data_IF_643444763022
#
_entry.id   IF_643444763022
#
_cell.length_a   1.000
_cell.length_b   1.000
_cell.length_c   1.000
_cell.angle_alpha   90.00
_cell.angle_beta   90.00
_cell.angle_gamma   90.00
#
_symmetry.space_group_name_H-M   'P 1'
#
loop_
_entity.id
_entity.type
_entity.pdbx_description
1 polymer ?
#
# COMPACT_ATOMS: atom_id res chain seq x y z
N UNK A 1 2.56 1.96 -4.59
CA UNK A 1 1.19 2.25 -4.03
C UNK A 1 0.81 1.93 -2.46
N UNK A 2 0.40 2.86 -2.41
CA UNK A 2 -0.30 2.88 -0.98
C UNK A 2 -1.68 2.81 -0.82
N UNK A 3 -1.83 2.59 0.80
CA UNK A 3 -3.41 2.69 1.09
C UNK A 3 -4.41 3.73 0.26
N UNK A 4 -3.63 5.28 0.75
CA UNK A 4 -4.16 5.95 0.31
C UNK A 4 -4.31 6.05 -1.34
N UNK A 5 -3.85 5.71 -2.15
CA UNK A 5 -3.96 5.47 -3.60
C UNK A 5 -5.30 4.92 -3.87
N UNK A 6 -5.29 3.55 -3.08
CA UNK A 6 -6.69 2.88 -3.13
C UNK A 6 -7.66 3.74 -2.60
N UNK A 7 -7.92 4.55 -1.38
CA UNK A 7 -9.06 5.01 -1.16
C UNK A 7 -8.90 6.35 -1.80
N UNK A 8 -8.35 6.17 -2.90
CA UNK A 8 -8.41 7.83 -3.70
C UNK A 8 -8.68 7.76 -4.50
N UNK A 9 -9.07 6.23 -5.08
CA UNK A 9 -8.85 5.83 -6.60
C UNK A 9 -8.55 6.23 -7.38
N UNK A 10 -6.95 6.45 -7.19
CA UNK A 10 -5.71 7.09 -7.58
C UNK A 10 -5.51 7.89 -7.84
N UNK A 11 -6.74 9.19 -7.46
CA UNK A 11 -6.89 10.73 -7.47
C UNK A 11 -5.98 11.29 -6.60
N UNK A 12 -5.09 10.40 -5.84
CA UNK A 12 -3.71 11.03 -5.41
C UNK A 12 -2.60 9.96 -5.22
N UNK A 13 -1.37 9.90 -5.80
CA UNK A 13 -0.62 9.24 -6.38
C UNK A 13 0.44 9.04 -5.10
N UNK A 14 0.87 8.23 -4.66
CA UNK A 14 2.03 7.87 -3.76
C UNK A 14 3.87 8.74 -3.99
N UNK A 15 3.98 9.34 -3.34
CA UNK A 15 5.42 9.75 -3.31
C UNK A 15 6.51 8.56 -3.53
N UNK A 16 6.72 8.08 -4.53
CA UNK A 16 8.19 7.74 -4.85
C UNK A 16 9.67 8.39 -3.87
N UNK A 17 9.86 7.94 -3.18
CA UNK A 17 10.91 7.82 -2.09
C UNK A 17 12.09 6.83 -1.71
N UNK A 18 13.17 7.25 -2.00
CA UNK A 18 14.63 6.23 -1.76
C UNK A 18 15.53 7.34 -0.40
N UNK A 19 16.62 6.45 0.02
CA UNK A 19 17.13 6.86 0.57
C UNK A 19 19.03 6.24 0.36
N UNK A 20 19.47 6.92 0.23
CA UNK A 20 21.08 6.96 -0.74
C UNK A 20 21.83 6.97 0.40
N UNK A 21 23.17 5.81 1.23
CA UNK A 21 23.66 5.44 1.84
C UNK A 21 24.77 6.92 1.71
N UNK A 22 25.48 7.52 2.97
CA UNK A 22 26.47 8.23 2.60
C UNK A 22 27.53 7.75 3.46
N UNK A 23 28.68 7.77 2.78
CA UNK A 23 29.90 7.45 3.30
C UNK A 23 30.79 8.24 4.03
N UNK A 24 29.84 9.71 3.75
CA UNK A 24 30.87 10.51 4.78
C UNK A 24 30.17 10.77 5.97
N UNK A 25 28.94 11.36 6.10
CA UNK A 25 28.20 11.47 7.41
C UNK A 25 27.14 10.75 7.95
N UNK A 26 27.05 10.73 9.07
CA UNK A 26 25.61 9.80 9.28
C UNK A 26 24.84 10.80 9.59
N UNK A 27 23.21 10.10 8.66
CA UNK A 27 21.66 10.87 8.86
C UNK A 27 21.29 9.90 9.90
N UNK A 28 20.48 10.33 10.40
CA UNK A 28 19.63 10.09 11.39
C UNK A 28 17.72 10.49 10.99
N UNK A 29 16.60 9.87 11.02
CA UNK A 29 15.38 10.00 10.78
C UNK A 29 14.82 9.49 11.17
N UNK A 30 13.48 9.86 11.61
CA UNK A 30 12.56 9.22 12.11
C UNK A 30 10.71 9.19 11.11
N UNK A 31 10.75 8.11 10.88
CA UNK A 31 9.37 8.25 10.17
C UNK A 31 8.29 7.54 10.96
N UNK A 32 7.03 8.43 10.64
CA UNK A 32 5.80 7.45 11.11
C UNK A 32 4.84 7.35 10.30
N UNK A 33 4.01 6.08 10.26
CA UNK A 33 3.25 5.94 9.65
C UNK A 33 2.14 5.69 9.72
N UNK A 34 1.03 6.33 9.74
CA UNK A 34 -0.54 6.31 9.86
C UNK A 34 -1.15 5.37 9.31
N UNK A 35 -1.31 3.94 9.84
CA UNK A 35 -2.27 3.37 9.32
C UNK A 35 -3.32 2.29 9.82
N UNK A 36 -4.78 1.72 9.05
CA UNK A 36 -5.41 1.56 9.38
C UNK A 36 -5.82 0.19 10.31
N UNK A 37 -6.53 -0.06 11.22
CA UNK A 37 -6.34 -1.14 11.79
C UNK A 37 -6.43 -2.52 11.23
N UNK A 38 -6.40 -3.61 11.71
CA UNK A 38 -5.84 -5.06 10.86
C UNK A 38 -7.32 -5.29 10.56
N UNK A 39 -8.43 -5.06 10.63
CA UNK A 39 -10.22 -5.82 10.53
C UNK A 39 -10.37 -4.74 9.65
N UNK A 40 -9.97 -3.90 9.46
CA UNK A 40 -10.07 -2.91 7.65
C UNK A 40 -10.15 -4.06 6.70
N UNK A 41 -11.21 -3.39 5.53
CA UNK A 41 -11.48 -3.48 4.28
C UNK A 41 -10.99 -2.56 4.01
N UNK A 42 -10.18 -2.70 2.61
CA UNK A 42 -9.13 -1.28 2.07
C UNK A 42 -9.87 -1.52 0.39
N UNK A 43 -10.93 -0.67 0.45
CA UNK A 43 -11.23 -0.14 -1.34
C UNK A 43 -11.80 1.04 -1.39
N UNK A 44 -11.91 1.74 -2.45
CA UNK A 44 -11.50 3.05 -3.07
C UNK A 44 -13.14 3.36 -2.20
N UNK A 45 -12.83 4.94 -1.52
CA UNK A 45 -14.05 5.15 -1.65
C UNK A 45 -15.29 5.61 -1.82
N UNK A 46 -16.14 5.41 -1.37
CA UNK A 46 -17.40 5.40 -2.48
C UNK A 46 -18.17 7.10 -2.93
N UNK A 47 -17.37 7.77 -1.83
CA UNK A 47 -17.74 9.33 -2.56
C UNK A 47 -16.69 9.47 -2.86
N UNK A 48 -15.48 8.85 -3.68
CA UNK A 48 -14.56 9.39 -5.35
C UNK A 48 -14.81 8.16 -5.89
N UNK A 49 -15.83 7.50 -6.26
CA UNK A 49 -16.39 6.55 -7.42
C UNK A 49 -17.86 6.84 -7.78
N UNK A 50 -17.64 6.79 -9.21
CA UNK A 50 -18.84 6.60 -10.13
C UNK A 50 -19.24 6.25 -11.41
N UNK A 51 -19.70 6.67 -12.07
CA UNK A 51 -19.82 6.03 -13.20
C UNK A 51 -18.77 6.29 -14.28
N UNK A 52 -17.89 7.42 -14.10
CA UNK A 52 -17.24 8.16 -15.20
C UNK A 52 -15.80 7.72 -14.79
N UNK A 53 -15.66 7.28 -13.10
CA UNK A 53 -14.81 7.09 -12.31
C UNK A 53 -14.76 5.83 -11.62
N UNK A 54 -15.13 4.85 -11.93
CA UNK A 54 -15.18 3.09 -11.20
C UNK A 54 -14.30 2.84 -10.85
N UNK A 55 -14.32 2.30 -9.85
CA UNK A 55 -13.68 1.69 -8.71
C UNK A 55 -12.68 1.03 -9.26
N UNK A 56 -11.30 1.31 -9.38
CA UNK A 56 -10.33 1.05 -9.72
C UNK A 56 -9.52 -0.41 -8.88
N UNK A 57 -10.08 -0.47 -8.01
CA UNK A 57 -9.15 -1.82 -7.03
C UNK A 57 -10.58 -2.79 -6.34
N UNK A 58 -10.24 -4.13 -5.95
CA UNK A 58 -11.32 -4.99 -5.36
C UNK A 58 -10.68 -4.29 -3.80
N UNK A 59 -11.75 -4.83 -2.90
CA UNK A 59 -11.76 -4.76 -1.41
C UNK A 59 -11.04 -5.40 -0.74
N UNK A 60 -9.84 -5.67 0.13
CA UNK A 60 -9.07 -6.26 0.49
C UNK A 60 -8.55 -6.06 2.35
N UNK A 61 -8.97 -7.42 2.74
CA UNK A 61 -8.16 -7.08 4.04
C UNK A 61 -7.14 -6.82 4.35
N UNK A 62 -6.74 -5.23 5.13
CA UNK A 62 -5.52 -5.13 5.67
C UNK A 62 -4.62 -5.61 6.31
N UNK A 63 -5.10 -6.36 7.74
CA UNK A 63 -4.49 -7.32 8.28
C UNK A 63 -3.91 -8.37 7.46
N UNK A 64 -4.38 -8.65 7.01
CA UNK A 64 -3.92 -10.04 6.01
C UNK A 64 -3.46 -9.91 4.79
N UNK A 65 -3.23 -8.96 4.00
CA UNK A 65 -2.39 -8.29 3.23
C UNK A 65 -1.02 -8.05 3.73
N UNK A 66 -1.00 -7.23 4.92
CA UNK A 66 0.15 -6.66 6.20
C UNK A 66 0.83 -8.40 6.91
N UNK A 67 0.00 -9.04 7.15
CA UNK A 67 0.75 -10.28 7.43
C UNK A 67 1.47 -11.13 6.35
N UNK A 68 0.59 -11.08 4.98
CA UNK A 68 1.12 -12.21 3.90
C UNK A 68 2.51 -11.53 3.73
N UNK A 69 2.70 -10.11 3.69
CA UNK A 69 3.98 -8.86 3.20
C UNK A 69 4.75 -9.00 3.51
N UNK A 70 4.53 -9.04 4.88
CA UNK A 70 5.69 -10.02 6.16
C UNK A 70 6.36 -11.25 6.62
N UNK A 71 5.48 -12.03 6.52
CA UNK A 71 5.52 -13.32 5.96
C UNK A 71 6.51 -13.47 5.02
N UNK A 72 6.40 -12.83 3.46
CA UNK A 72 7.17 -13.50 2.22
C UNK A 72 8.39 -12.88 2.41
N UNK A 73 8.48 -11.60 3.31
CA UNK A 73 9.55 -10.56 2.99
C UNK A 73 10.58 -10.77 3.81
N UNK A 74 10.30 -11.98 5.49
CA UNK A 74 11.47 -12.03 6.43
C UNK A 74 11.47 -13.21 6.08
N UNK A 75 10.73 -14.23 5.87
CA UNK A 75 10.76 -15.65 5.34
C UNK A 75 11.55 -16.20 3.97
N UNK A 76 11.37 -15.02 2.83
CA UNK A 76 12.22 -14.93 1.85
C UNK A 76 11.27 -17.02 1.01
N UNK A 77 9.70 -16.62 1.56
CA UNK A 77 9.02 -17.60 0.70
C UNK A 77 9.49 -17.80 -0.93
N UNK A 78 9.20 -19.05 -1.40
CA UNK A 78 9.40 -19.09 -2.81
C UNK A 78 8.41 -18.58 -3.62
N UNK A 79 7.24 -17.44 -3.12
CA UNK A 79 6.25 -17.37 -3.69
C UNK A 79 6.15 -15.49 -3.95
N UNK A 80 5.73 -14.91 -4.71
CA UNK A 80 5.63 -13.68 -4.89
C UNK A 80 4.76 -12.87 -3.50
N UNK A 81 5.67 -11.87 -3.87
CA UNK A 81 5.57 -10.63 -2.42
C UNK A 81 3.93 -9.97 -3.22
N UNK A 82 2.83 -10.02 -2.34
CA UNK A 82 2.10 -9.51 -2.10
C UNK A 82 2.24 -7.87 -2.26
N UNK A 83 1.26 -7.36 -3.24
CA UNK A 83 1.55 -5.76 -3.72
C UNK A 83 -0.38 -5.52 -3.81
N UNK A 84 0.14 -3.94 -3.47
CA UNK A 84 -1.48 -3.37 -3.71
C UNK A 84 -2.23 -3.84 -5.41
N UNK A 85 -0.79 -3.32 -6.39
CA UNK A 85 -1.63 -4.15 -7.73
C UNK A 85 -2.61 -5.32 -7.89
N UNK A 86 -2.23 -6.16 -7.04
CA UNK A 86 -3.02 -7.55 -7.15
C UNK A 86 -4.44 -7.23 -7.39
N UNK A 87 -4.70 -6.25 -6.23
CA UNK A 87 -6.17 -5.78 -5.99
C UNK A 87 -6.72 -4.89 -7.16
N UNK A 88 -6.03 -4.18 -8.01
CA UNK A 88 -6.45 -3.37 -9.29
C UNK A 88 -7.26 -4.45 -9.80
N UNK A 89 -8.74 -3.73 -10.35
CA UNK A 89 -9.31 -4.24 -11.36
C UNK A 89 -8.85 -4.13 -12.97
N UNK A 90 -8.93 -5.75 -13.73
CA UNK A 90 -8.33 -5.25 -14.87
C UNK A 90 -8.58 -4.25 -16.12
#
# INVERSE_FOLDING_TARGET
MSIFNVWSNDRYESAEHRVIASSKKERFSIAFFFNPSHYVMVEPLEELTNEESPAKYRAYNWGKFRTTRNLSNLKKLNVDNVQIYHFRNG
#
